data_IF_146525982567
#
_entry.id   IF_146525982567
#
_cell.length_a   1.000
_cell.length_b   1.000
_cell.length_c   1.000
_cell.angle_alpha   90.00
_cell.angle_beta   90.00
_cell.angle_gamma   90.00
#
_symmetry.space_group_name_H-M   'P 1'
#
loop_
_entity.id
_entity.type
_entity.pdbx_description
1 polymer ?
#
# COMPACT_ATOMS: atom_id res chain seq x y z
N UNK A 1 23.57 2.35 -70.64
CA UNK A 1 22.75 3.68 -70.35
C UNK A 1 22.38 3.49 -68.62
N UNK A 2 23.11 4.62 -68.03
CA UNK A 2 23.04 4.63 -66.47
C UNK A 2 21.49 5.22 -66.21
N UNK A 3 21.04 4.78 -64.95
CA UNK A 3 20.01 4.61 -64.35
C UNK A 3 20.65 4.64 -62.69
N UNK A 4 21.36 5.46 -61.91
CA UNK A 4 21.94 5.18 -60.95
C UNK A 4 20.85 5.46 -59.62
N UNK A 5 20.61 4.09 -58.83
CA UNK A 5 19.65 4.00 -57.87
C UNK A 5 20.60 4.83 -56.61
N UNK A 6 19.95 5.98 -56.20
CA UNK A 6 21.10 6.28 -54.62
C UNK A 6 20.49 5.55 -53.72
N UNK A 7 21.17 5.17 -53.01
CA UNK A 7 20.75 4.67 -51.40
C UNK A 7 20.09 6.05 -50.58
N UNK A 8 19.34 6.16 -50.18
CA UNK A 8 18.56 6.99 -49.16
C UNK A 8 19.17 6.53 -47.69
N UNK A 9 20.23 7.21 -47.60
CA UNK A 9 21.12 7.48 -45.94
C UNK A 9 19.41 7.99 -45.61
N UNK A 10 19.04 7.08 -44.48
CA UNK A 10 17.87 7.27 -43.59
C UNK A 10 18.85 7.51 -42.23
N UNK A 11 19.22 8.45 -41.28
CA UNK A 11 20.10 9.48 -40.61
C UNK A 11 20.27 7.82 -39.37
N UNK A 12 21.59 8.13 -38.74
CA UNK A 12 21.70 6.90 -37.72
C UNK A 12 20.91 8.22 -36.41
N UNK A 13 19.90 7.53 -36.03
CA UNK A 13 19.46 7.76 -33.96
C UNK A 13 20.55 6.52 -33.63
N UNK A 14 21.42 7.13 -32.97
CA UNK A 14 22.39 6.45 -32.04
C UNK A 14 21.44 6.22 -30.88
N UNK A 15 21.24 4.92 -30.85
CA UNK A 15 20.50 4.46 -29.63
C UNK A 15 21.57 4.75 -28.59
N UNK A 16 21.91 5.45 -27.78
CA UNK A 16 22.62 6.04 -27.00
C UNK A 16 22.34 6.77 -25.91
N UNK A 17 21.71 6.29 -25.06
CA UNK A 17 21.35 7.50 -23.43
C UNK A 17 19.79 6.70 -23.30
N UNK A 18 19.19 5.59 -22.96
CA UNK A 18 18.58 5.59 -22.15
C UNK A 18 18.61 4.62 -20.46
N UNK A 19 19.94 4.38 -20.54
CA UNK A 19 20.51 3.38 -19.48
C UNK A 19 21.23 4.37 -18.23
N UNK A 20 21.23 5.77 -18.55
CA UNK A 20 21.99 6.50 -18.03
C UNK A 20 21.89 7.11 -16.51
N UNK A 21 20.42 7.08 -15.96
CA UNK A 21 19.92 7.88 -15.61
C UNK A 21 18.91 7.01 -13.83
N UNK A 22 19.35 5.51 -13.69
CA UNK A 22 18.95 4.86 -12.44
C UNK A 22 20.41 4.85 -11.42
N UNK A 23 21.42 5.33 -11.79
CA UNK A 23 22.76 5.57 -11.11
C UNK A 23 23.02 6.49 -9.77
N UNK A 24 21.70 6.52 -8.95
CA UNK A 24 21.36 7.68 -7.98
C UNK A 24 20.17 7.49 -7.08
N UNK A 25 19.57 6.35 -6.89
CA UNK A 25 18.22 6.25 -5.83
C UNK A 25 19.34 5.02 -5.23
N UNK A 26 19.53 5.37 -3.58
CA UNK A 26 20.04 5.00 -2.87
C UNK A 26 19.53 3.49 -2.28
N UNK A 27 19.79 2.42 -2.56
CA UNK A 27 18.92 1.35 -2.48
C UNK A 27 18.39 1.15 -0.86
N UNK A 28 17.26 0.44 -1.12
CA UNK A 28 16.26 0.76 -0.14
C UNK A 28 16.41 -0.38 0.87
N UNK A 29 16.91 -0.11 2.36
CA UNK A 29 17.22 -0.91 3.45
C UNK A 29 15.77 -2.01 3.59
N UNK A 30 16.33 -2.70 4.82
CA UNK A 30 15.69 -3.74 5.12
C UNK A 30 14.16 -3.47 5.65
N UNK A 31 14.04 -2.34 6.56
CA UNK A 31 13.05 -1.52 7.08
C UNK A 31 12.26 -1.05 5.74
N UNK A 32 12.47 -0.57 4.96
CA UNK A 32 11.66 -0.06 3.85
C UNK A 32 11.16 -0.55 3.29
N UNK A 33 11.91 -1.93 2.48
CA UNK A 33 11.14 -2.87 1.58
C UNK A 33 10.21 -3.90 2.68
N UNK A 34 10.46 -4.08 3.82
CA UNK A 34 9.55 -4.50 4.65
C UNK A 34 8.30 -3.59 4.70
N UNK A 35 8.42 -2.68 4.93
CA UNK A 35 7.08 -1.83 4.87
C UNK A 35 6.35 -1.72 3.65
N UNK A 36 7.01 -2.04 2.26
CA UNK A 36 6.47 -2.41 1.06
C UNK A 36 5.83 -3.52 0.78
N UNK A 37 6.45 -4.64 1.75
CA UNK A 37 5.96 -6.07 1.51
C UNK A 37 4.38 -6.00 1.91
N UNK A 38 4.57 -5.42 3.64
CA UNK A 38 3.18 -5.34 4.15
C UNK A 38 2.36 -4.53 3.45
N UNK A 39 2.80 -3.35 2.83
CA UNK A 39 1.99 -2.67 1.47
C UNK A 39 0.64 -3.36 0.76
N UNK A 40 1.93 -4.39 -0.32
CA UNK A 40 1.59 -5.59 -1.39
C UNK A 40 0.47 -6.99 -0.82
N UNK A 41 1.23 -6.76 0.73
CA UNK A 41 0.65 -7.70 1.54
C UNK A 41 -1.14 -7.51 1.81
N UNK A 42 -1.12 -6.12 2.10
CA UNK A 42 -2.29 -5.44 2.42
C UNK A 42 -3.55 -5.44 1.16
N UNK A 43 -2.84 -5.07 -0.01
CA UNK A 43 -4.14 -4.53 -0.88
C UNK A 43 -4.06 -5.91 -1.80
N UNK A 44 -3.29 -7.41 -1.62
CA UNK A 44 -3.17 -8.25 -2.39
C UNK A 44 -4.34 -8.80 -1.11
N UNK A 45 -4.80 -8.79 -0.29
CA UNK A 45 -5.99 -9.04 0.89
C UNK A 45 -7.22 -8.73 -0.06
N UNK A 46 -7.10 -7.66 -0.50
CA UNK A 46 -8.55 -6.98 -1.08
C UNK A 46 -9.26 -7.62 -2.58
N UNK A 47 -8.23 -8.59 -3.17
CA UNK A 47 -8.30 -8.70 -4.62
C UNK A 47 -9.06 -10.10 -4.72
N UNK A 48 -9.44 -10.99 -3.96
CA UNK A 48 -10.05 -12.01 -3.96
C UNK A 48 -9.17 -13.31 -4.57
N UNK A 49 -10.11 -14.70 -4.62
CA UNK A 49 -9.70 -15.86 -5.06
C UNK A 49 -8.04 -15.98 -3.89
N UNK A 50 -7.31 -17.16 -4.44
CA UNK A 50 -5.93 -17.18 -3.35
C UNK A 50 -5.41 -16.00 -3.31
N UNK A 51 -5.96 -15.02 -3.03
CA UNK A 51 -5.09 -13.89 -2.22
C UNK A 51 -4.61 -14.08 -0.70
N UNK A 52 -5.66 -14.80 0.18
CA UNK A 52 -5.13 -14.76 1.41
C UNK A 52 -3.44 -15.02 1.69
N UNK A 53 -3.54 -16.92 0.98
CA UNK A 53 -2.05 -16.99 1.36
C UNK A 53 -1.15 -16.56 0.67
N UNK A 54 -1.17 -15.85 -0.62
CA UNK A 54 -0.47 -15.05 -0.84
C UNK A 54 -0.19 -13.64 0.02
N UNK A 55 -1.18 -12.85 0.54
CA UNK A 55 -1.06 -12.11 1.17
C UNK A 55 -0.29 -12.21 3.28
N UNK A 56 -0.56 -13.35 2.89
CA UNK A 56 0.30 -13.68 4.32
C UNK A 56 1.24 -13.98 4.11
N UNK A 57 2.08 -14.49 3.09
CA UNK A 57 3.45 -15.07 2.41
C UNK A 57 4.42 -13.83 2.85
N UNK A 58 3.32 -12.63 1.75
CA UNK A 58 4.32 -11.20 1.97
C UNK A 58 4.44 -10.59 3.29
N UNK A 59 3.41 -11.23 4.31
CA UNK A 59 3.74 -10.40 5.46
C UNK A 59 4.89 -10.50 6.78
N UNK A 60 4.81 -12.43 6.19
CA UNK A 60 5.76 -13.28 6.47
C UNK A 60 7.53 -12.74 6.16
N UNK A 61 7.36 -12.98 4.94
CA UNK A 61 8.27 -11.92 4.36
C UNK A 61 9.04 -10.66 4.72
N UNK A 62 7.58 -10.10 5.34
CA UNK A 62 8.15 -8.28 5.45
C UNK A 62 8.24 -8.58 7.00
N UNK A 63 8.18 -9.59 7.96
CA UNK A 63 8.46 -9.48 9.38
C UNK A 63 10.52 -10.65 9.10
N UNK A 64 10.63 -11.60 8.33
CA UNK A 64 11.76 -12.07 8.05
C UNK A 64 12.96 -11.08 7.30
N UNK A 65 12.25 -10.30 6.43
CA UNK A 65 13.61 -9.14 6.11
C UNK A 65 13.53 -8.34 7.01
N UNK A 66 12.54 -7.77 7.95
CA UNK A 66 13.17 -6.92 8.90
C UNK A 66 13.88 -7.34 10.13
N UNK A 67 13.80 -8.40 10.24
CA UNK A 67 14.69 -8.92 11.11
C UNK A 67 16.04 -9.62 11.33
N UNK A 68 16.48 -9.58 9.74
CA UNK A 68 17.57 -9.60 9.21
C UNK A 68 18.68 -9.01 10.11
N UNK A 69 19.57 -9.57 10.18
CA UNK A 69 20.97 -8.66 11.08
C UNK A 69 22.22 -8.65 10.48
N UNK A 70 22.03 -9.00 9.35
CA UNK A 70 22.94 -8.35 8.14
C UNK A 70 22.32 -7.23 6.95
N UNK A 71 22.69 -6.18 7.00
CA UNK A 71 22.36 -5.46 5.63
C UNK A 71 22.06 -6.42 4.42
N UNK A 72 20.53 -6.00 4.45
CA UNK A 72 19.34 -6.74 3.02
C UNK A 72 20.56 -6.47 1.71
N UNK A 73 21.21 -5.74 1.13
CA UNK A 73 22.18 -5.65 0.29
C UNK A 73 22.99 -7.23 0.04
N UNK A 74 23.54 -7.50 1.10
CA UNK A 74 24.94 -8.28 1.24
C UNK A 74 23.97 -9.87 0.62
N UNK A 75 22.46 -9.88 1.24
CA UNK A 75 21.88 -11.09 1.15
C UNK A 75 21.09 -11.18 -0.32
N UNK A 76 20.59 -9.94 -0.73
CA UNK A 76 20.83 -9.49 -2.37
C UNK A 76 21.15 -10.55 -3.49
N UNK A 77 22.62 -9.31 -3.23
CA UNK A 77 23.83 -9.70 -4.55
C UNK A 77 24.68 -11.02 -4.62
N UNK A 78 24.51 -11.51 -3.09
CA UNK A 78 24.76 -13.09 -2.95
C UNK A 78 23.57 -13.93 -3.26
N UNK A 79 22.23 -13.80 -3.32
CA UNK A 79 21.61 -14.61 -3.93
C UNK A 79 20.97 -15.16 -2.91
N UNK A 80 21.31 -14.82 -1.82
CA UNK A 80 20.81 -15.74 -0.54
C UNK A 80 18.93 -15.29 0.20
N UNK A 81 18.35 -14.80 -0.69
CA UNK A 81 16.76 -14.26 -0.20
C UNK A 81 16.16 -15.58 -0.36
N UNK A 82 16.28 -16.41 -0.83
CA UNK A 82 15.43 -17.99 -0.81
C UNK A 82 15.80 -19.01 0.20
N UNK A 83 16.96 -18.42 1.05
CA UNK A 83 17.30 -19.27 1.90
C UNK A 83 16.59 -18.32 3.37
N UNK A 84 15.68 -17.50 3.11
CA UNK A 84 15.31 -16.85 4.34
C UNK A 84 13.77 -17.78 4.32
N UNK A 85 13.15 -18.29 5.18
CA UNK A 85 11.95 -18.96 5.54
C UNK A 85 10.97 -17.94 5.38
N UNK A 86 10.06 -19.33 4.58
CA UNK A 86 8.53 -17.82 3.94
C UNK A 86 9.42 -17.55 2.73
N UNK A 87 9.77 -17.21 2.18
CA UNK A 87 10.59 -16.17 0.58
C UNK A 87 11.04 -17.25 -0.63
N UNK A 88 9.97 -17.11 -0.99
CA UNK A 88 9.98 -18.45 -2.21
C UNK A 88 10.83 -17.27 -3.39
N UNK A 89 10.88 -17.94 -4.66
CA UNK A 89 11.34 -17.58 -5.94
C UNK A 89 10.72 -16.21 -6.16
N UNK A 90 9.48 -15.95 -6.33
CA UNK A 90 8.25 -15.08 -6.48
C UNK A 90 8.53 -13.74 -5.48
N UNK A 91 8.85 -14.19 -3.89
CA UNK A 91 8.66 -13.07 -3.24
C UNK A 91 10.34 -12.28 -3.19
N UNK A 92 11.33 -13.67 -3.41
CA UNK A 92 12.72 -13.03 -3.81
C UNK A 92 12.54 -11.76 -4.80
N UNK A 93 12.22 -12.28 -6.56
CA UNK A 93 11.97 -11.22 -6.96
C UNK A 93 11.47 -9.90 -6.87
N UNK A 94 10.42 -10.06 -6.15
CA UNK A 94 9.47 -8.76 -5.50
C UNK A 94 10.53 -8.20 -4.43
N UNK A 95 10.88 -8.87 -3.39
CA UNK A 95 12.26 -8.25 -2.23
C UNK A 95 13.19 -7.75 -3.43
N UNK A 96 13.91 -8.32 -4.14
CA UNK A 96 14.97 -8.09 -5.30
C UNK A 96 14.77 -6.33 -6.12
N UNK A 97 13.67 -6.75 -6.22
CA UNK A 97 13.53 -5.32 -7.19
C UNK A 97 12.99 -4.00 -6.35
N UNK A 98 12.09 -4.31 -4.78
CA UNK A 98 11.83 -2.98 -3.84
C UNK A 98 13.04 -2.55 -3.64
N UNK A 99 14.43 -3.33 -3.45
CA UNK A 99 15.50 -3.04 -2.76
C UNK A 99 16.29 -2.48 -3.69
N UNK A 100 15.99 -2.34 -5.07
CA UNK A 100 17.30 -1.72 -6.11
C UNK A 100 16.37 -0.57 -6.84
N UNK A 101 14.83 -0.28 -6.57
CA UNK A 101 14.21 0.51 -7.29
C UNK A 101 13.18 0.46 -6.22
N UNK A 102 12.75 0.35 -5.37
CA UNK A 102 11.71 0.72 -4.61
C UNK A 102 10.43 0.69 -4.91
N UNK A 103 10.32 0.13 -6.00
CA UNK A 103 8.90 -0.06 -6.96
C UNK A 103 8.77 -1.49 -7.54
N UNK A 104 7.66 -2.16 -7.94
CA UNK A 104 7.22 -3.30 -8.36
C UNK A 104 6.39 -3.14 -9.52
N UNK A 105 5.90 -3.81 -10.78
CA UNK A 105 4.64 -3.99 -11.60
C UNK A 105 3.67 -4.26 -10.91
N UNK A 106 4.00 -5.54 -9.93
CA UNK A 106 2.95 -5.86 -8.94
C UNK A 106 2.25 -4.58 -7.77
N UNK A 107 2.90 -4.22 -6.85
CA UNK A 107 2.67 -3.25 -6.47
C UNK A 107 2.04 -1.93 -7.44
N UNK A 108 2.28 -1.42 -8.41
CA UNK A 108 1.96 -0.76 -8.77
C UNK A 108 0.40 -0.61 -9.54
N UNK A 109 0.31 -1.83 -9.80
CA UNK A 109 -1.20 -2.16 -10.09
C UNK A 109 -2.20 -2.41 -8.99
N UNK A 110 -1.75 -3.22 -8.09
CA UNK A 110 -2.47 -3.04 -6.71
C UNK A 110 -2.97 -1.95 -6.24
N UNK A 111 -1.66 -0.85 -6.45
CA UNK A 111 -1.80 0.43 -5.38
C UNK A 111 -3.57 1.25 -6.76
N UNK A 112 -3.36 1.24 -7.84
CA UNK A 112 -4.80 1.33 -8.52
C UNK A 112 -5.79 0.24 -8.14
N UNK A 113 -5.43 -0.82 -8.34
CA UNK A 113 -6.64 -1.86 -8.31
C UNK A 113 -7.42 -1.54 -6.97
N UNK A 114 -6.39 -1.05 -5.73
CA UNK A 114 -7.36 -1.29 -4.93
C UNK A 114 -6.31 0.60 -3.82
N UNK A 115 -7.28 1.27 -4.14
CA UNK A 115 -6.68 2.76 -3.63
C UNK A 115 -6.80 2.47 -1.80
N UNK A 116 -5.57 3.40 -1.44
CA UNK A 116 -5.49 3.62 0.10
C UNK A 116 -7.02 3.86 0.85
N UNK A 117 -7.76 4.15 -0.16
CA UNK A 117 -9.24 4.87 0.79
C UNK A 117 -9.80 3.43 1.25
N UNK A 118 -9.77 2.19 0.39
CA UNK A 118 -9.78 0.97 0.11
C UNK A 118 -9.51 0.60 1.25
N UNK A 119 -8.54 0.47 1.43
CA UNK A 119 -7.62 -0.18 2.40
C UNK A 119 -8.09 0.76 3.99
N UNK A 120 -8.45 2.12 4.21
CA UNK A 120 -8.72 2.24 5.26
C UNK A 120 -10.69 1.56 6.05
N UNK A 121 -10.92 1.21 4.92
CA UNK A 121 -12.14 -0.13 5.56
C UNK A 121 -11.77 -1.11 6.62
N UNK A 122 -10.37 -1.32 5.61
CA UNK A 122 -9.87 -2.42 7.03
C UNK A 122 -9.74 -2.32 8.76
N UNK A 123 -9.83 -0.59 8.61
CA UNK A 123 -9.97 -0.10 10.25
C UNK A 123 -10.99 -0.50 10.85
N UNK A 124 -11.97 -0.78 10.34
CA UNK A 124 -13.75 -0.97 10.45
C UNK A 124 -13.55 -2.31 11.53
N UNK A 125 -13.63 -2.51 13.03
CA UNK A 125 -13.74 -3.91 13.18
C UNK A 125 -14.84 -4.75 12.73
N UNK A 126 -14.19 -5.76 12.82
CA UNK A 126 -15.40 -7.07 11.94
C UNK A 126 -15.51 -7.11 10.57
N UNK A 127 -15.02 -5.97 10.07
CA UNK A 127 -15.17 -6.21 8.26
C UNK A 127 -13.92 -6.60 8.09
N UNK A 128 -14.39 -7.67 7.56
CA UNK A 128 -12.77 -8.55 6.69
C UNK A 128 -12.49 -8.40 5.24
N UNK A 129 -11.35 -8.66 4.94
CA UNK A 129 -10.49 -8.65 3.54
C UNK A 129 -11.96 -8.76 2.13
N UNK A 130 -12.72 -10.00 2.60
CA UNK A 130 -13.22 -10.76 1.62
C UNK A 130 -14.34 -10.32 1.43
N UNK A 131 -14.81 -8.87 2.61
CA UNK A 131 -16.10 -8.32 2.41
C UNK A 131 -15.98 -7.08 2.24
N UNK A 132 -14.41 -6.59 2.01
CA UNK A 132 -14.13 -4.97 1.27
C UNK A 132 -14.27 -5.32 0.23
N UNK A 133 -13.02 -6.37 -0.63
CA UNK A 133 -13.55 -6.53 -1.80
C UNK A 133 -15.23 -6.81 -2.65
N UNK A 134 -15.54 -7.54 -1.73
CA UNK A 134 -17.04 -7.00 -2.75
C UNK A 134 -17.72 -5.98 -2.70
N UNK A 135 -17.38 -5.23 -1.65
CA UNK A 135 -18.33 -3.59 -1.30
C UNK A 135 -17.19 -2.79 -2.84
N UNK A 136 -16.14 -3.26 -2.91
CA UNK A 136 -15.01 -2.50 -3.79
C UNK A 136 -15.86 -2.34 -5.16
N UNK A 137 -15.64 -4.06 -4.94
CA UNK A 137 -15.64 -4.30 -6.92
C UNK A 137 -17.22 -4.70 -7.44
N UNK A 138 -18.01 -4.96 -6.39
CA UNK A 138 -20.02 -5.01 -6.73
C UNK A 138 -20.21 -3.62 -6.34
N UNK A 139 -19.79 -2.61 -5.35
CA UNK A 139 -20.70 -1.71 -4.94
C UNK A 139 -19.92 -0.57 -5.53
N UNK A 140 -18.82 -0.54 -6.04
CA UNK A 140 -18.11 0.71 -6.17
C UNK A 140 -17.24 1.61 -5.21
N UNK A 141 -17.71 1.11 -4.17
CA UNK A 141 -17.74 1.69 -2.57
C UNK A 141 -15.66 1.63 -2.39
N UNK A 142 -15.42 3.20 -2.40
CA UNK A 142 -14.06 3.32 -2.69
C UNK A 142 -13.58 4.16 -1.15
N UNK A 143 -14.43 4.81 -0.17
CA UNK A 143 -14.24 5.32 0.52
C UNK A 143 -14.96 4.98 2.04
N UNK A 144 -14.71 5.82 2.95
CA UNK A 144 -15.64 5.61 4.60
C UNK A 144 -16.83 6.15 4.12
N UNK A 145 -17.12 7.35 3.70
CA UNK A 145 -18.29 7.96 3.46
C UNK A 145 -18.91 7.62 2.90
N UNK A 146 -18.73 6.79 1.60
CA UNK A 146 -19.51 6.19 0.60
C UNK A 146 -19.95 4.47 1.30
N UNK A 147 -19.43 4.00 1.92
CA UNK A 147 -19.71 2.88 2.75
C UNK A 147 -20.87 3.11 3.97
N UNK A 148 -20.38 4.61 4.67
CA UNK A 148 -21.82 4.69 5.77
C UNK A 148 -22.95 5.40 4.94
N UNK A 149 -22.77 5.68 3.37
CA UNK A 149 -23.85 5.98 2.76
C UNK A 149 -24.93 4.94 2.08
N UNK A 150 -23.94 4.08 1.90
CA UNK A 150 -24.43 2.47 1.21
C UNK A 150 -25.34 2.19 2.22
N UNK A 151 -24.34 2.18 3.60
CA UNK A 151 -25.30 1.65 5.06
C UNK A 151 -26.20 2.18 5.09
N UNK A 152 -26.92 3.12 4.87
CA UNK A 152 -27.99 4.07 5.51
C UNK A 152 -28.90 4.39 4.23
N UNK A 153 -29.01 3.79 3.14
CA UNK A 153 -29.22 3.69 2.11
C UNK A 153 -29.94 1.86 2.12
N UNK A 154 -29.11 0.77 2.61
CA UNK A 154 -29.43 -0.20 2.32
C UNK A 154 -29.15 -1.44 1.72
N UNK A 155 -28.37 -0.59 0.75
CA UNK A 155 -27.57 -1.26 -0.54
C UNK A 155 -27.34 -1.94 -0.20
N UNK A 156 -26.11 -2.46 0.80
CA UNK A 156 -25.73 -3.74 0.55
C UNK A 156 -26.88 -5.15 0.99
N UNK A 157 -27.92 -5.02 1.10
CA UNK A 157 -29.19 -6.06 1.61
C UNK A 157 -29.02 -6.79 -0.08
N UNK A 158 -28.92 -5.93 -0.96
CA UNK A 158 -29.14 -6.74 -1.94
C UNK A 158 -27.82 -7.77 -2.83
N UNK A 159 -26.26 -7.93 -1.45
CA UNK A 159 -25.41 -8.07 -1.77
C UNK A 159 -25.13 -9.60 -1.17
N UNK A 160 -24.75 -10.78 -1.60
CA UNK A 160 -24.72 -11.85 -0.76
C UNK A 160 -23.74 -11.81 0.60
N UNK A 161 -23.83 -12.03 1.28
CA UNK A 161 -22.81 -12.03 2.72
C UNK A 161 -22.97 -10.76 2.93
N UNK A 162 -23.19 -9.47 2.69
CA UNK A 162 -23.53 -8.03 3.43
C UNK A 162 -24.62 -7.95 3.60
N UNK A 163 -25.62 -9.09 4.62
CA UNK A 163 -26.58 -9.28 5.22
C UNK A 163 -26.14 -7.93 6.66
N UNK A 164 -27.89 -7.62 7.10
CA UNK A 164 -28.29 -6.98 8.03
C UNK A 164 -26.88 -6.59 9.30
N UNK A 165 -26.92 -8.09 9.82
CA UNK A 165 -25.78 -7.77 10.82
C UNK A 165 -24.53 -7.16 10.75
N UNK A 166 -23.87 -7.53 9.10
CA UNK A 166 -22.68 -6.96 9.13
C UNK A 166 -23.08 -5.58 8.73
N UNK A 167 -23.95 -4.81 8.47
CA UNK A 167 -24.42 -3.27 8.29
C UNK A 167 -24.37 -3.00 9.64
N UNK A 168 -25.17 -3.11 10.30
CA UNK A 168 -24.92 -2.94 11.82
C UNK A 168 -23.57 -2.50 12.32
N UNK A 169 -23.03 -3.97 12.15
CA UNK A 169 -21.58 -4.07 12.66
C UNK A 169 -20.35 -2.75 11.91
N UNK A 170 -20.64 -2.37 10.35
CA UNK A 170 -19.97 -1.45 9.86
C UNK A 170 -20.05 0.00 10.57
N UNK A 171 -21.75 0.39 10.78
CA UNK A 171 -21.88 1.18 11.48
C UNK A 171 -21.67 2.10 13.16
N UNK A 172 -21.82 0.85 13.59
CA UNK A 172 -21.08 0.52 15.34
C UNK A 172 -19.92 0.78 14.51
N UNK A 173 -18.80 -0.02 13.43
CA UNK A 173 -17.28 0.59 13.96
C UNK A 173 -17.08 1.66 13.22
N UNK A 174 -17.93 2.68 12.12
CA UNK A 174 -17.71 4.02 11.66
C UNK A 174 -17.98 4.87 13.21
N UNK A 175 -18.62 4.69 14.27
CA UNK A 175 -19.43 5.64 15.02
C UNK A 175 -18.12 5.48 16.22
N UNK A 176 -17.79 4.31 16.36
CA UNK A 176 -16.22 3.48 17.72
C UNK A 176 -14.98 4.63 16.76
N UNK A 177 -14.90 4.23 15.16
CA UNK A 177 -13.73 5.62 14.76
C UNK A 177 -13.85 7.04 14.70
N UNK A 178 -15.54 7.72 14.43
CA UNK A 178 -15.66 9.10 14.93
C UNK A 178 -15.13 9.11 16.32
N UNK A 179 -15.60 9.31 17.03
CA UNK A 179 -15.92 8.87 18.94
C UNK A 179 -14.05 8.95 19.52
N UNK A 180 -13.28 8.34 18.31
CA UNK A 180 -11.61 7.83 18.51
C UNK A 180 -10.98 9.44 17.95
N UNK A 181 -11.32 9.70 16.61
CA UNK A 181 -10.65 10.72 15.91
C UNK A 181 -10.91 12.07 16.83
N UNK A 182 -12.22 12.29 16.81
CA UNK A 182 -12.90 13.06 17.50
C UNK A 182 -12.23 13.86 18.51
N UNK A 183 -11.95 12.56 19.53
CA UNK A 183 -11.61 12.81 21.09
C UNK A 183 -9.91 12.73 21.14
N UNK A 184 -9.24 12.57 19.64
CA UNK A 184 -8.08 12.69 19.37
C UNK A 184 -7.42 14.25 18.47
N UNK A 185 -8.07 14.78 18.17
CA UNK A 185 -8.61 15.94 17.39
C UNK A 185 -8.93 17.36 18.83
N UNK A 186 -9.70 16.73 20.13
CA UNK A 186 -10.05 17.66 21.08
C UNK A 186 -8.77 18.15 22.03
N UNK A 187 -8.22 16.44 22.37
CA UNK A 187 -6.70 16.78 23.14
C UNK A 187 -5.47 17.19 22.29
N UNK A 188 -5.52 16.85 21.52
CA UNK A 188 -4.05 17.91 20.50
C UNK A 188 -4.52 19.07 20.64
N UNK A 189 -5.72 19.68 20.45
CA UNK A 189 -6.22 20.99 20.38
C UNK A 189 -6.05 21.87 21.69
N UNK A 190 -5.97 21.14 22.62
CA UNK A 190 -5.73 21.38 24.06
C UNK A 190 -4.67 21.38 24.33
N UNK A 191 -3.77 20.37 23.93
CA UNK A 191 -2.41 20.90 24.24
C UNK A 191 -1.32 21.46 23.33
N UNK A 192 -1.84 22.19 22.19
CA UNK A 192 -1.30 23.32 21.39
C UNK A 192 -1.84 24.63 21.94
N UNK A 193 -3.32 24.85 22.77
CA UNK A 193 -3.33 25.90 23.65
C UNK A 193 -2.82 26.02 24.83
N UNK A 194 -2.56 25.42 25.17
CA UNK A 194 -1.45 25.23 26.57
C UNK A 194 0.07 25.17 25.94
N UNK A 195 0.68 25.16 24.94
CA UNK A 195 1.54 25.25 24.62
C UNK A 195 1.71 26.40 24.11
N UNK A 196 1.08 27.02 24.19
CA UNK A 196 0.21 28.56 23.24
C UNK A 196 0.62 29.57 24.17
N UNK A 197 -0.35 28.94 25.37
CA UNK A 197 -0.51 29.99 26.60
C UNK A 197 0.63 29.83 27.53
N UNK A 198 1.77 28.74 27.73
CA UNK A 198 2.78 28.61 28.66
C UNK A 198 3.77 29.65 27.45
N UNK A 199 3.63 29.44 26.11
CA UNK A 199 4.75 30.23 25.49
C UNK A 199 4.36 31.53 25.62
N UNK A 200 3.53 32.37 25.60
CA UNK A 200 2.83 33.24 26.05
C UNK A 200 3.42 34.28 27.32
N UNK A 201 3.35 33.48 28.17
CA UNK A 201 3.68 33.47 29.88
C UNK A 201 5.60 33.49 29.84
N UNK A 202 6.12 32.88 28.80
CA UNK A 202 7.41 32.75 29.20
C UNK A 202 8.01 34.57 28.36
N UNK A 203 7.33 34.12 27.13
CA UNK A 203 7.66 35.75 26.57
C UNK A 203 7.37 36.87 27.36
N UNK A 204 6.96 36.91 28.16
CA UNK A 204 6.75 38.42 28.96
C UNK A 204 5.86 39.08 28.79
N UNK A 205 4.83 39.00 27.61
CA UNK A 205 3.36 39.98 26.94
C UNK A 205 2.40 39.20 27.64
N UNK A 206 2.08 39.03 29.10
CA UNK A 206 0.87 39.02 29.99
C UNK A 206 0.75 39.93 31.14
#
# INVERSE_FOLDING_TARGET
MHVGLKPLLIGGISLRRHTAQISGMAKLDAAAVAKLLVELGRRTALIGGDSYFRSRAYVRAAEHIAALTEPLGVVVDEGRLQQIPGIGTVIADVVTALHCTGTHPLLERLRQDVPESVLDMLTIPGLKPEKIDILHRELGISTLEELETAVREDRLKSVKGLGPALQRKILQGLEIREKTIGAKHVHRAADLVDTAIENLRLSGLG
#
